data_IF_301048538816
#
_entry.id   IF_301048538816
#
_cell.length_a   1.000
_cell.length_b   1.000
_cell.length_c   1.000
_cell.angle_alpha   90.00
_cell.angle_beta   90.00
_cell.angle_gamma   90.00
#
_symmetry.space_group_name_H-M   'P 1'
#
loop_
_entity.id
_entity.type
_entity.pdbx_description
1 polymer ?
#
# COMPACT_ATOMS: atom_id res chain seq x y z
N UNK A 1 3.21 6.69 21.88
CA UNK A 1 2.07 5.64 21.43
C UNK A 1 0.95 5.51 21.70
N UNK A 2 -0.10 5.73 20.53
CA UNK A 2 -1.66 5.70 20.88
C UNK A 2 -2.02 4.94 20.22
N UNK A 3 -3.70 4.87 20.87
CA UNK A 3 -4.42 3.86 20.08
C UNK A 3 -5.51 4.72 19.98
N UNK A 4 -6.30 4.31 18.83
CA UNK A 4 -7.64 5.38 18.30
C UNK A 4 -8.48 4.34 18.92
N UNK A 5 -9.73 4.56 19.86
CA UNK A 5 -10.30 4.30 20.59
C UNK A 5 -11.51 3.99 19.83
N UNK A 6 -12.09 4.24 19.07
CA UNK A 6 -13.47 4.08 17.90
C UNK A 6 -12.68 2.46 17.21
N UNK A 7 -11.36 2.68 15.87
CA UNK A 7 -11.07 2.25 15.26
C UNK A 7 -10.04 1.43 15.25
N UNK A 8 -9.48 1.09 16.54
CA UNK A 8 -8.55 0.50 17.24
C UNK A 8 -7.23 0.50 16.30
N UNK A 9 -6.97 1.40 15.38
CA UNK A 9 -5.88 2.18 14.94
C UNK A 9 -4.76 2.66 15.68
N UNK A 10 -3.49 2.18 15.43
CA UNK A 10 -2.07 2.47 16.44
C UNK A 10 -1.48 3.74 15.90
N UNK A 11 -0.69 4.70 16.31
CA UNK A 11 0.04 5.58 15.99
C UNK A 11 0.88 6.16 17.64
N UNK A 12 2.35 5.80 16.27
CA UNK A 12 3.54 6.21 16.60
C UNK A 12 3.84 7.51 16.48
N UNK A 13 4.06 8.63 17.55
CA UNK A 13 4.30 10.17 17.11
C UNK A 13 5.86 9.71 18.02
N UNK A 14 6.65 10.40 17.24
CA UNK A 14 8.17 10.61 17.57
C UNK A 14 8.14 12.42 17.53
N UNK A 15 7.82 12.57 18.55
CA UNK A 15 7.96 14.42 18.79
C UNK A 15 9.60 14.09 18.94
N UNK A 16 10.10 15.55 17.94
CA UNK A 16 11.45 16.31 18.12
C UNK A 16 11.14 17.45 17.33
N UNK A 17 12.15 18.31 17.37
CA UNK A 17 12.88 19.34 16.93
C UNK A 17 13.19 19.25 15.31
N UNK A 18 12.44 18.51 14.34
CA UNK A 18 12.61 18.83 13.33
C UNK A 18 11.89 19.48 12.72
N UNK A 19 12.01 20.05 11.61
CA UNK A 19 11.11 20.78 10.63
C UNK A 19 10.52 20.17 9.34
N UNK A 20 11.59 19.15 9.14
CA UNK A 20 11.01 17.71 8.47
C UNK A 20 9.71 16.92 8.68
N UNK A 21 8.39 17.43 8.39
CA UNK A 21 7.83 16.34 8.87
C UNK A 21 7.68 15.53 8.53
N UNK A 22 7.12 14.26 8.91
CA UNK A 22 6.73 13.25 8.26
C UNK A 22 5.64 12.07 8.74
N UNK A 23 4.88 11.72 7.77
CA UNK A 23 3.73 11.02 7.80
C UNK A 23 4.00 9.24 7.32
N UNK A 24 3.16 8.75 8.03
CA UNK A 24 3.26 7.23 7.19
C UNK A 24 2.08 6.53 7.98
N UNK A 25 1.50 5.77 6.99
CA UNK A 25 0.25 5.28 7.04
C UNK A 25 0.93 3.45 6.12
N UNK A 26 1.05 2.82 7.28
CA UNK A 26 1.22 1.16 6.98
C UNK A 26 0.45 -0.19 7.33
N UNK A 27 0.27 -0.76 6.47
CA UNK A 27 -0.36 -2.07 6.74
C UNK A 27 0.22 -3.03 6.63
N UNK A 28 -0.08 -4.13 7.68
CA UNK A 28 0.43 -5.43 7.03
C UNK A 28 -0.75 -6.26 6.47
N UNK A 29 0.16 -6.35 5.52
CA UNK A 29 -0.35 -6.80 3.78
C UNK A 29 0.50 -8.21 3.39
N UNK A 30 0.10 -9.50 4.25
CA UNK A 30 0.79 -10.80 4.15
C UNK A 30 0.42 -11.41 2.72
N UNK A 31 1.07 -11.26 1.95
CA UNK A 31 0.72 -12.28 0.64
C UNK A 31 0.53 -13.77 1.08
N UNK A 32 -0.55 -14.11 0.58
CA UNK A 32 -1.03 -15.21 0.35
C UNK A 32 -1.26 -16.23 -0.86
N UNK A 33 -0.46 -15.83 -2.18
CA UNK A 33 -0.47 -15.96 -3.07
C UNK A 33 0.25 -15.60 -4.07
N UNK A 34 1.05 -16.17 -5.34
CA UNK A 34 2.10 -14.98 -5.83
C UNK A 34 1.80 -13.48 -7.05
N UNK A 35 0.38 -13.37 -6.84
CA UNK A 35 -0.44 -12.32 -7.51
C UNK A 35 -0.42 -10.61 -7.20
N UNK A 36 0.99 -10.67 -6.34
CA UNK A 36 0.98 -9.56 -6.21
C UNK A 36 0.07 -8.21 -6.04
N UNK A 37 -1.12 -9.11 -5.10
CA UNK A 37 -2.33 -8.33 -5.17
C UNK A 37 -2.25 -6.48 -4.02
N UNK A 38 -1.48 -6.69 -3.01
CA UNK A 38 -0.59 -5.79 -2.79
C UNK A 38 0.08 -4.49 -3.04
N UNK A 39 0.87 -5.39 -4.32
CA UNK A 39 1.61 -4.12 -5.02
C UNK A 39 0.73 -3.38 -5.91
N UNK A 40 -0.18 -4.57 -6.90
CA UNK A 40 -1.28 -3.42 -7.39
C UNK A 40 -1.84 -2.79 -6.50
N UNK A 41 -2.48 -2.73 -5.06
CA UNK A 41 -3.44 -2.30 -4.69
C UNK A 41 -1.96 -1.05 -4.31
N UNK A 42 -0.85 -0.75 -3.76
CA UNK A 42 -0.12 0.12 -3.97
C UNK A 42 -0.61 0.77 -4.41
N UNK A 43 0.16 0.69 -5.81
CA UNK A 43 -0.18 1.74 -7.23
C UNK A 43 -1.66 2.51 -7.14
N UNK A 44 -2.60 1.32 -7.25
CA UNK A 44 -4.53 1.43 -7.59
C UNK A 44 -4.94 2.31 -6.46
N UNK A 45 -4.75 2.54 -5.43
CA UNK A 45 -5.40 3.24 -4.05
C UNK A 45 -5.22 4.90 -4.38
N UNK A 46 -3.68 4.82 -4.95
CA UNK A 46 -3.13 6.72 -5.42
C UNK A 46 -3.88 7.07 -6.70
N UNK A 47 -4.48 6.48 -7.19
CA UNK A 47 -4.79 6.31 -8.92
C UNK A 47 -6.55 7.17 -8.63
N UNK A 48 -6.75 7.77 -7.64
CA UNK A 48 -8.24 8.34 -6.72
C UNK A 48 -8.78 8.03 -5.85
N UNK A 49 -9.64 9.04 -5.15
CA UNK A 49 -9.97 8.74 -3.77
C UNK A 49 -10.96 9.30 -3.89
N UNK A 50 -12.24 9.51 -2.85
CA UNK A 50 -13.47 9.61 -2.45
C UNK A 50 -13.53 10.91 -2.35
N UNK A 51 -12.33 12.06 -1.74
CA UNK A 51 -12.49 14.08 -1.93
C UNK A 51 -11.53 13.79 -2.93
N UNK A 52 -10.72 12.99 -2.93
CA UNK A 52 -9.46 13.73 -4.40
C UNK A 52 -9.84 13.17 -5.63
N UNK A 53 -10.73 12.82 -6.60
CA UNK A 53 -11.52 11.93 -7.52
C UNK A 53 -10.45 12.30 -9.09
N UNK A 54 -9.19 13.16 -8.84
CA UNK A 54 -8.74 13.21 -10.06
C UNK A 54 -7.99 11.97 -10.73
N UNK A 55 -7.53 11.66 -11.82
CA UNK A 55 -7.11 10.30 -12.41
C UNK A 55 -5.64 10.37 -11.64
N UNK A 56 -4.81 11.00 -11.18
CA UNK A 56 -3.38 10.63 -10.76
C UNK A 56 -2.98 11.80 -9.57
N UNK A 57 -3.78 12.05 -8.29
CA UNK A 57 -3.48 12.47 -7.69
C UNK A 57 -2.34 12.46 -7.08
N UNK A 58 -1.31 11.52 -7.27
CA UNK A 58 0.18 11.05 -6.36
C UNK A 58 0.98 11.91 -7.60
N UNK A 59 0.73 12.20 -9.10
CA UNK A 59 1.55 12.58 -9.96
C UNK A 59 1.51 14.12 -9.75
N UNK A 60 -0.37 14.93 -9.28
CA UNK A 60 0.02 16.13 -9.00
C UNK A 60 0.36 16.82 -7.95
N UNK A 61 0.71 16.24 -6.75
CA UNK A 61 1.48 15.88 -5.63
C UNK A 61 2.97 16.09 -5.83
N UNK A 62 3.02 15.29 -6.85
CA UNK A 62 4.67 15.72 -6.98
C UNK A 62 5.41 16.77 -7.76
N UNK A 63 4.47 17.26 -8.11
CA UNK A 63 4.93 18.70 -9.44
C UNK A 63 4.14 19.85 -8.48
N UNK A 64 3.54 19.54 -7.96
CA UNK A 64 2.62 20.33 -7.30
C UNK A 64 2.60 20.99 -5.88
N UNK A 65 2.86 20.15 -4.85
CA UNK A 65 3.42 20.17 -3.29
C UNK A 65 4.90 20.33 -3.08
N UNK A 66 5.13 20.83 -1.78
CA UNK A 66 6.25 21.28 -1.31
C UNK A 66 6.96 20.45 -0.78
N UNK A 67 6.66 19.03 -0.83
CA UNK A 67 7.23 17.66 -0.29
C UNK A 67 8.53 17.65 -0.71
N UNK A 68 9.47 16.88 0.64
CA UNK A 68 10.36 16.29 0.79
C UNK A 68 10.47 15.35 0.63
N UNK A 69 9.26 14.38 0.95
CA UNK A 69 9.24 13.01 0.16
C UNK A 69 8.56 12.62 0.05
N UNK A 70 7.96 11.85 -1.21
CA UNK A 70 6.66 11.42 -1.56
C UNK A 70 6.95 9.67 -2.04
N UNK A 71 6.28 9.10 -1.62
CA UNK A 71 6.52 7.70 -2.12
C UNK A 71 5.36 6.54 -1.56
N UNK A 72 5.17 5.33 -2.69
CA UNK A 72 4.53 4.10 -1.76
C UNK A 72 5.21 3.10 -2.02
N UNK A 73 5.41 1.83 -1.30
CA UNK A 73 6.40 0.73 -0.76
C UNK A 73 5.63 -0.46 -0.55
N UNK A 74 5.77 -1.47 -1.69
CA UNK A 74 5.43 -2.72 -0.90
C UNK A 74 6.80 -3.57 -0.10
N UNK A 75 6.66 -4.45 0.74
CA UNK A 75 7.24 -5.11 1.40
C UNK A 75 6.81 -6.27 1.12
N UNK A 76 7.54 -7.53 1.88
CA UNK A 76 6.89 -8.98 1.89
C UNK A 76 5.63 -9.06 3.19
N UNK A 77 5.92 -8.05 3.90
CA UNK A 77 4.93 -8.13 5.44
C UNK A 77 3.96 -7.09 5.30
N UNK A 78 4.48 -5.81 4.90
CA UNK A 78 4.17 -4.12 5.35
C UNK A 78 3.37 -3.64 3.27
N UNK A 79 2.56 -2.45 3.52
CA UNK A 79 2.69 -1.74 2.14
C UNK A 79 2.57 -0.51 3.18
N UNK A 80 3.33 0.57 2.67
CA UNK A 80 3.65 2.17 3.54
C UNK A 80 3.49 3.18 2.79
N UNK A 81 2.77 3.81 2.87
CA UNK A 81 2.44 5.12 2.73
C UNK A 81 3.15 6.24 2.65
N UNK A 82 4.09 6.26 2.97
CA UNK A 82 5.30 7.70 3.42
C UNK A 82 5.26 9.43 2.94
N UNK A 83 4.97 9.96 3.23
CA UNK A 83 5.00 11.57 3.08
C UNK A 83 5.91 12.44 3.60
N UNK A 84 6.74 13.37 3.42
CA UNK A 84 7.25 14.72 4.81
C UNK A 84 7.15 15.97 3.96
N UNK A 85 7.01 17.28 4.42
CA UNK A 85 7.08 18.28 4.00
C UNK A 85 7.44 18.78 5.04
N UNK A 86 8.66 19.88 4.68
CA UNK A 86 8.99 21.39 5.70
C UNK A 86 7.65 22.04 5.94
N UNK A 87 6.98 22.14 5.17
CA UNK A 87 5.72 23.38 5.25
C UNK A 87 4.74 22.52 5.88
N UNK A 88 4.12 23.51 6.93
CA UNK A 88 3.20 22.46 7.62
C UNK A 88 1.76 22.37 7.30
N UNK A 89 1.26 23.80 6.08
CA UNK A 89 0.14 23.09 5.77
C UNK A 89 0.31 21.99 4.62
N UNK A 90 1.27 22.03 3.80
CA UNK A 90 1.83 21.35 2.64
C UNK A 90 1.44 19.41 3.47
N UNK A 91 2.49 19.45 3.98
CA UNK A 91 2.21 18.23 5.29
C UNK A 91 0.83 17.46 5.47
N UNK A 92 -0.22 18.84 6.40
CA UNK A 92 -1.27 18.20 6.43
C UNK A 92 -2.15 17.83 5.17
N UNK A 93 -1.73 18.76 4.23
CA UNK A 93 -2.54 18.67 2.89
C UNK A 93 -2.40 17.11 2.38
N UNK A 94 -1.04 16.88 2.14
CA UNK A 94 -0.53 15.18 1.88
C UNK A 94 -0.97 14.33 3.28
N UNK A 95 -0.84 14.69 4.25
CA UNK A 95 -1.62 13.64 5.34
C UNK A 95 -2.93 13.55 4.55
N UNK A 96 -4.00 14.35 4.19
CA UNK A 96 -5.25 14.07 3.96
C UNK A 96 -5.64 13.39 2.48
N UNK A 97 -4.65 13.48 1.60
CA UNK A 97 -5.17 13.08 0.21
C UNK A 97 -4.24 11.71 0.81
N UNK A 98 -3.39 11.50 1.07
CA UNK A 98 -2.99 9.83 1.52
C UNK A 98 -3.98 8.79 2.08
N UNK A 99 -4.12 10.07 3.30
CA UNK A 99 -5.69 9.15 4.50
C UNK A 99 -6.83 8.78 3.66
N UNK A 100 -7.09 9.65 2.80
CA UNK A 100 -7.97 9.27 1.73
C UNK A 100 -8.15 8.55 0.98
N UNK A 101 -6.93 8.75 0.23
CA UNK A 101 -5.73 7.63 -0.67
C UNK A 101 -6.36 5.76 -0.24
N UNK A 102 -6.02 5.74 1.01
CA UNK A 102 -5.85 4.60 1.23
C UNK A 102 -7.03 3.49 2.00
N UNK A 103 -7.78 4.99 2.94
CA UNK A 103 -9.25 4.30 3.01
C UNK A 103 -10.21 4.61 2.33
N UNK A 104 -10.81 4.99 1.45
CA UNK A 104 -11.69 5.38 0.63
C UNK A 104 -11.13 5.49 -1.21
N UNK A 105 -10.29 4.49 -1.80
CA UNK A 105 -9.69 4.94 -2.95
C UNK A 105 -10.99 4.43 -4.16
N UNK A 106 -10.85 4.95 -5.54
CA UNK A 106 -11.76 4.94 -5.98
C UNK A 106 -11.90 3.46 -6.98
N UNK A 107 -11.02 2.65 -6.62
CA UNK A 107 -11.05 0.80 -6.58
C UNK A 107 -12.09 0.45 -7.12
N UNK A 108 -12.75 0.89 -6.09
CA UNK A 108 -14.60 -0.02 -5.59
C UNK A 108 -15.24 0.53 -6.63
N UNK A 109 -15.31 1.62 -7.42
CA UNK A 109 -16.30 2.16 -8.00
C UNK A 109 -15.83 2.11 -9.47
N UNK A 110 -14.24 1.94 -9.86
CA UNK A 110 -13.45 1.96 -11.26
C UNK A 110 -12.47 0.92 -11.42
N UNK A 111 -13.01 -0.07 -11.85
CA UNK A 111 -12.55 -1.33 -12.03
C UNK A 111 -11.27 -1.08 -13.26
N UNK A 112 -11.51 0.04 -14.16
CA UNK A 112 -10.78 0.42 -14.89
C UNK A 112 -9.11 0.85 -13.98
N UNK A 113 -8.75 0.85 -13.25
CA UNK A 113 -7.95 1.32 -12.10
C UNK A 113 -7.30 0.11 -12.16
N UNK A 114 -7.58 -1.27 -11.74
CA UNK A 114 -7.12 -2.00 -11.48
C UNK A 114 -6.72 -2.92 -12.50
N UNK A 115 -7.25 -2.43 -14.10
CA UNK A 115 -7.21 -2.96 -15.19
C UNK A 115 -5.46 -2.23 -15.91
N UNK A 116 -6.02 -0.90 -15.49
CA UNK A 116 -4.82 0.04 -15.71
C UNK A 116 -3.38 -0.72 -15.21
N UNK A 117 -3.06 -0.87 -13.46
CA UNK A 117 -2.23 -1.31 -12.69
C UNK A 117 -1.87 -2.48 -12.82
N UNK A 118 -2.88 -3.56 -12.79
CA UNK A 118 -2.50 -4.71 -12.77
C UNK A 118 -2.34 -5.49 -13.64
N UNK A 119 -3.64 -5.89 -14.36
CA UNK A 119 -3.73 -6.23 -16.28
C UNK A 119 -4.56 -6.68 -16.76
N UNK A 120 -4.55 -6.58 -18.09
CA UNK A 120 -5.45 -6.37 -18.91
C UNK A 120 -5.18 -7.24 -20.00
N UNK A 121 -6.64 -7.65 -21.39
CA UNK A 121 -5.84 -8.00 -22.68
C UNK A 121 -5.60 -6.76 -23.42
N UNK A 122 -4.61 -6.46 -23.99
CA UNK A 122 -4.21 -5.65 -25.16
C UNK A 122 -4.23 -6.28 -26.54
N UNK A 123 -4.95 -6.06 -27.28
CA UNK A 123 -5.11 -6.25 -29.23
C UNK A 123 -3.88 -5.13 -29.46
N UNK A 124 -2.63 -5.86 -30.19
CA UNK A 124 -2.10 -4.63 -30.75
C UNK A 124 -1.17 -5.78 -32.10
N UNK A 125 -1.84 -5.15 -33.38
CA UNK A 125 -1.40 -5.71 -34.45
C UNK A 125 -2.01 -7.21 -35.13
N UNK A 126 -3.17 -7.67 -34.43
CA UNK A 126 -3.93 -8.31 -34.19
C UNK A 126 -3.55 -9.74 -33.64
N UNK A 127 -2.87 -9.31 -32.21
CA UNK A 127 -1.89 -10.40 -31.21
C UNK A 127 -2.65 -9.89 -29.83
N UNK A 128 -3.35 -10.84 -29.48
CA UNK A 128 -3.43 -10.72 -28.04
C UNK A 128 -2.70 -10.61 -26.89
N UNK A 129 -2.28 -9.52 -25.96
CA UNK A 129 -0.75 -10.08 -24.96
C UNK A 129 -1.86 -9.18 -24.18
N UNK A 130 -1.35 -9.75 -22.78
CA UNK A 130 -1.33 -8.92 -21.43
C UNK A 130 -0.38 -7.88 -20.96
N UNK A 131 -1.11 -6.86 -20.86
CA UNK A 131 -0.39 -5.72 -20.28
C UNK A 131 -1.03 -5.36 -18.85
N UNK A 132 0.04 -3.88 -18.06
CA UNK A 132 -0.78 -3.68 -17.27
C UNK A 132 0.95 -3.10 -16.31
N UNK A 133 0.56 -1.99 -15.56
CA UNK A 133 1.54 -1.46 -14.78
C UNK A 133 2.55 -2.19 -14.23
N UNK A 134 1.97 -2.96 -13.50
CA UNK A 134 2.74 -3.80 -12.21
C UNK A 134 3.12 -4.71 -12.76
N UNK A 135 2.07 -5.75 -14.01
CA UNK A 135 2.94 -6.98 -14.90
C UNK A 135 4.33 -6.45 -15.73
N UNK A 136 4.17 -5.75 -16.48
CA UNK A 136 5.33 -5.26 -16.97
C UNK A 136 6.60 -4.63 -16.36
N UNK A 137 6.46 -4.13 -14.94
CA UNK A 137 7.09 -4.02 -13.96
C UNK A 137 7.98 -5.54 -13.91
N UNK A 138 6.92 -5.74 -13.10
CA UNK A 138 7.74 -7.32 -13.06
C UNK A 138 8.25 -8.19 -13.75
N UNK A 139 7.75 -8.30 -15.05
CA UNK A 139 8.33 -8.92 -15.78
C UNK A 139 9.84 -8.30 -16.13
N UNK A 140 10.16 -7.27 -15.74
CA UNK A 140 11.26 -6.67 -16.09
C UNK A 140 12.12 -6.84 -15.18
N UNK A 141 11.83 -7.09 -13.69
CA UNK A 141 12.62 -7.72 -12.26
C UNK A 141 12.46 -8.79 -12.23
N UNK A 142 11.80 -9.85 -12.96
CA UNK A 142 12.00 -11.21 -13.53
C UNK A 142 13.11 -11.74 -14.22
N UNK A 143 13.70 -10.58 -15.16
CA UNK A 143 14.78 -10.59 -15.77
C UNK A 143 16.08 -10.90 -15.60
N UNK A 144 16.06 -10.42 -14.40
CA UNK A 144 17.26 -10.05 -13.28
C UNK A 144 17.37 -11.29 -12.72
N UNK A 145 18.67 -12.42 -12.64
CA UNK A 145 18.90 -13.62 -12.31
C UNK A 145 19.25 -13.31 -11.00
N UNK A 146 19.44 -12.33 -10.24
CA UNK A 146 19.71 -11.87 -8.91
C UNK A 146 18.20 -12.22 -8.15
N UNK A 147 17.15 -11.49 -9.06
CA UNK A 147 15.45 -11.81 -8.48
C UNK A 147 15.14 -12.84 -8.39
N UNK A 148 15.57 -13.85 -9.39
CA UNK A 148 15.00 -15.47 -9.26
C UNK A 148 15.70 -15.73 -8.57
N UNK A 149 16.94 -15.96 -7.83
CA UNK A 149 17.25 -16.54 -7.08
C UNK A 149 17.02 -16.40 -5.69
N UNK A 150 16.93 -14.74 -5.45
CA UNK A 150 16.23 -14.73 -3.97
C UNK A 150 14.75 -14.96 -4.11
N UNK A 151 13.90 -15.00 -4.68
CA UNK A 151 12.81 -15.89 -4.57
C UNK A 151 13.02 -17.48 -4.36
N UNK A 152 13.59 -17.96 -5.45
CA UNK A 152 13.96 -19.40 -5.17
C UNK A 152 14.44 -19.90 -3.55
N UNK A 153 15.07 -18.63 -3.20
CA UNK A 153 15.98 -19.11 -1.78
C UNK A 153 14.73 -18.23 -0.75
N UNK A 154 13.84 -17.59 -0.88
CA UNK A 154 12.87 -17.10 -0.07
C UNK A 154 11.73 -18.43 0.78
N UNK A 155 11.28 -18.81 -0.64
CA UNK A 155 10.78 -20.22 -1.09
C UNK A 155 10.70 -21.34 -0.15
N UNK A 156 12.04 -21.58 -0.38
CA UNK A 156 12.76 -22.73 0.55
C UNK A 156 13.41 -22.54 1.68
N UNK A 157 13.25 -21.53 2.04
CA UNK A 157 13.96 -21.24 3.58
C UNK A 157 12.25 -20.18 4.26
N UNK A 158 11.36 -20.30 3.97
CA UNK A 158 10.03 -20.43 4.39
C UNK A 158 8.72 -20.55 3.84
N UNK A 159 8.76 -22.23 3.76
CA UNK A 159 7.50 -22.60 2.72
C UNK A 159 6.38 -22.70 4.04
N UNK A 160 6.35 -22.38 4.80
CA UNK A 160 5.16 -22.80 5.33
C UNK A 160 5.03 -21.13 6.20
N UNK A 161 5.04 -20.05 5.50
CA UNK A 161 4.95 -18.33 5.54
C UNK A 161 4.99 -17.67 4.55
N UNK A 162 4.04 -16.38 4.75
CA UNK A 162 4.06 -15.45 4.20
C UNK A 162 5.22 -15.31 2.84
N UNK A 163 6.36 -15.27 3.51
CA UNK A 163 7.53 -14.77 3.16
C UNK A 163 7.72 -15.79 1.55
N UNK A 164 7.02 -17.14 2.11
CA UNK A 164 7.40 -18.24 0.18
C UNK A 164 6.73 -17.04 -0.70
N UNK A 165 5.95 -16.41 -0.48
CA UNK A 165 5.32 -15.85 -1.46
C UNK A 165 6.32 -14.80 -2.31
N UNK A 166 5.99 -13.90 -3.79
CA UNK A 166 6.37 -13.09 -4.47
C UNK A 166 5.81 -12.25 -4.03
N UNK A 167 6.18 -10.80 -3.30
CA UNK A 167 4.94 -10.05 -2.28
C UNK A 167 5.15 -9.06 -3.79
N UNK A 168 5.49 -8.57 -4.59
CA UNK A 168 5.52 -7.60 -5.96
C UNK A 168 4.80 -8.44 -7.23
N UNK A 169 4.91 -9.83 -7.08
CA UNK A 169 4.01 -10.29 -7.85
C UNK A 169 4.54 -11.23 -8.79
N UNK A 170 4.27 -12.56 -9.45
CA UNK A 170 4.96 -13.33 -10.41
C UNK A 170 4.25 -12.80 -11.68
N UNK A 171 5.10 -12.66 -12.62
CA UNK A 171 4.70 -12.18 -13.95
C UNK A 171 3.66 -13.34 -14.71
N UNK A 172 3.87 -14.93 -14.39
CA UNK A 172 2.62 -15.89 -14.85
C UNK A 172 1.34 -16.22 -13.76
N UNK A 173 1.87 -15.47 -12.34
CA UNK A 173 0.36 -15.42 -11.42
C UNK A 173 -0.55 -14.07 -11.41
N UNK A 174 0.21 -12.98 -11.76
CA UNK A 174 -0.30 -12.16 -11.81
C UNK A 174 -2.01 -11.53 -12.78
N UNK A 175 -1.68 -12.35 -14.00
CA UNK A 175 -3.07 -12.26 -14.76
C UNK A 175 -4.28 -13.44 -14.08
N UNK A 176 -4.34 -14.28 -12.85
CA UNK A 176 -4.95 -14.80 -12.40
C UNK A 176 -5.59 -14.17 -11.46
N UNK A 177 -5.04 -12.94 -11.04
CA UNK A 177 -5.94 -12.19 -9.84
C UNK A 177 -7.13 -11.86 -10.46
N UNK A 178 -8.24 -11.77 -10.14
CA UNK A 178 -9.52 -11.22 -10.62
C UNK A 178 -9.93 -9.72 -9.87
N UNK A 179 -10.81 -9.09 -10.61
CA UNK A 179 -11.31 -7.65 -9.62
C UNK A 179 -11.75 -8.11 -8.66
N UNK A 180 -12.66 -8.92 -8.03
CA UNK A 180 -13.37 -9.31 -7.14
C UNK A 180 -12.34 -9.66 -5.69
N UNK A 181 -11.00 -10.33 -6.09
CA UNK A 181 -9.72 -10.35 -5.21
C UNK A 181 -9.56 -9.75 -4.71
N UNK A 182 -8.50 -8.70 -5.86
CA UNK A 182 -8.46 -7.53 -5.17
C UNK A 182 -9.34 -6.22 -4.76
N UNK A 183 -10.26 -6.26 -4.43
CA UNK A 183 -11.06 -5.41 -4.24
C UNK A 183 -11.45 -6.23 -2.69
N UNK A 184 -11.25 -7.01 -2.58
CA UNK A 184 -11.50 -7.46 -1.29
C UNK A 184 -10.26 -7.41 -0.19
N UNK A 185 -9.32 -7.69 -1.05
CA UNK A 185 -8.16 -7.61 -0.12
C UNK A 185 -7.63 -6.26 0.35
N UNK A 186 -8.31 -5.45 -0.47
CA UNK A 186 -8.32 -3.82 -0.24
C UNK A 186 -9.24 -3.90 1.34
N UNK A 187 -9.91 -4.55 1.44
CA UNK A 187 -11.07 -4.22 2.46
C UNK A 187 -11.36 -5.06 3.41
N UNK A 188 -10.41 -5.89 3.16
CA UNK A 188 -9.45 -6.86 4.65
C UNK A 188 -8.37 -6.46 4.87
N UNK A 189 -7.44 -5.72 4.42
CA UNK A 189 -6.35 -5.30 5.06
C UNK A 189 -6.40 -4.02 5.17
N UNK A 190 -6.90 -3.04 4.55
CA UNK A 190 -6.71 -2.02 4.28
C UNK A 190 -7.85 -1.22 5.28
N UNK A 191 -7.81 -1.72 6.52
CA UNK A 191 -8.66 -1.19 7.76
C UNK A 191 -8.00 -0.64 8.72
N UNK A 192 -8.59 0.58 9.81
CA UNK A 192 -7.45 1.49 10.47
C UNK A 192 -6.84 0.32 11.64
N UNK A 193 -7.80 -0.67 12.09
CA UNK A 193 -7.36 -1.55 12.76
C UNK A 193 -6.40 -2.62 12.54
N UNK A 194 -5.63 -2.72 11.30
CA UNK A 194 -4.53 -3.02 10.37
C UNK A 194 -3.85 -2.39 10.30
N UNK A 195 -3.97 -0.87 10.85
CA UNK A 195 -2.67 -0.01 10.35
C UNK A 195 -1.65 0.20 11.82
N UNK A 196 -0.36 0.77 11.13
CA UNK A 196 0.25 1.74 12.12
C UNK A 196 0.68 2.77 11.46
N UNK A 197 -0.05 4.12 12.54
CA UNK A 197 0.43 5.14 11.64
C UNK A 197 1.53 5.70 12.46
N UNK A 198 2.32 6.63 11.61
CA UNK A 198 3.85 7.45 11.95
C UNK A 198 3.78 9.00 11.92
N UNK A 199 3.92 9.53 12.42
CA UNK A 199 4.23 10.97 12.70
C UNK A 199 5.50 11.20 13.23
N UNK A 200 6.19 11.60 12.92
CA UNK A 200 7.50 12.72 13.00
C UNK A 200 8.19 13.79 12.69
N UNK A 201 8.65 14.70 13.71
CA UNK A 201 9.13 15.93 13.43
C UNK A 201 8.50 16.62 14.57
N UNK A 202 8.18 18.30 13.71
CA UNK A 202 7.74 19.50 14.83
C UNK A 202 6.90 19.62 14.11
N UNK A 203 5.72 18.41 14.63
CA UNK A 203 3.97 18.76 14.41
C UNK A 203 2.99 19.11 14.66
N UNK A 204 2.09 20.18 14.53
CA UNK A 204 1.16 20.55 15.45
C UNK A 204 0.27 19.32 15.76
N UNK A 205 0.13 19.41 17.32
CA UNK A 205 -0.72 17.76 17.42
C UNK A 205 -2.46 18.00 17.71
N UNK A 206 -2.83 18.86 17.78
CA UNK A 206 -4.19 19.20 17.63
C UNK A 206 -5.19 19.19 16.24
N UNK A 207 -3.92 19.89 15.28
CA UNK A 207 -4.74 19.53 14.30
C UNK A 207 -4.53 18.52 13.14
N UNK A 208 -3.12 17.79 13.42
CA UNK A 208 -2.93 16.27 12.98
C UNK A 208 -3.80 15.30 13.49
N UNK A 209 -3.91 15.48 14.68
CA UNK A 209 -4.79 14.17 15.37
C UNK A 209 -6.01 14.42 14.97
N UNK A 210 -6.94 15.84 15.46
CA UNK A 210 -8.01 16.24 14.63
C UNK A 210 -8.50 15.32 13.05
N UNK A 211 -7.41 15.88 12.30
CA UNK A 211 -7.14 14.74 10.75
C UNK A 211 -7.45 13.62 10.89
N UNK A 212 -6.75 12.68 11.72
CA UNK A 212 -6.76 11.30 11.95
C UNK A 212 -8.10 11.20 12.47
N UNK A 213 -7.88 11.40 13.48
CA UNK A 213 -9.79 11.29 13.81
C UNK A 213 -10.96 11.41 13.07
N UNK A 214 -11.31 12.98 12.27
CA UNK A 214 -11.92 12.52 11.22
C UNK A 214 -12.32 11.41 10.32
N UNK A 215 -10.90 10.61 9.63
CA UNK A 215 -10.94 9.53 8.92
C UNK A 215 -11.70 8.22 9.76
N UNK A 216 -10.49 8.00 10.96
CA UNK A 216 -10.29 6.75 12.27
C UNK A 216 -11.74 6.94 12.47
N UNK A 217 -12.31 7.60 12.60
CA UNK A 217 -13.97 7.34 13.33
C UNK A 217 -15.27 7.05 12.69
N UNK A 218 -14.76 6.58 11.13
CA UNK A 218 -15.63 6.36 10.56
C UNK A 218 -15.78 5.15 9.83
N UNK A 219 -14.98 3.77 10.86
CA UNK A 219 -14.88 2.81 11.20
C UNK A 219 -14.45 2.12 12.61
N UNK A 220 -15.17 1.11 13.13
CA UNK A 220 -15.41 0.08 14.14
C UNK A 220 -14.02 -0.61 14.23
N UNK A 221 -13.75 -0.98 15.43
CA UNK A 221 -12.76 -1.88 15.63
C UNK A 221 -13.12 -2.83 15.23
N UNK A 222 -11.82 -3.85 14.54
CA UNK A 222 -12.26 -5.45 14.28
C UNK A 222 -10.85 -6.13 14.25
N UNK A 223 -10.90 -7.44 14.63
CA UNK A 223 -9.62 -8.18 14.76
C UNK A 223 -9.33 -8.48 13.30
N UNK A 224 -8.41 -7.79 12.69
CA UNK A 224 -7.79 -7.64 11.10
C UNK A 224 -7.25 -9.11 11.13
N UNK A 225 -7.06 -10.49 12.16
CA UNK A 225 -6.50 -11.43 11.83
C UNK A 225 -5.24 -11.44 10.81
N UNK A 226 -4.80 -10.71 11.15
CA UNK A 226 -3.35 -10.51 10.39
C UNK A 226 -1.78 -10.88 11.21
N UNK A 227 -1.82 -11.74 11.68
CA UNK A 227 -0.48 -12.50 12.81
C UNK A 227 0.12 -13.17 11.94
N UNK A 228 1.54 -12.89 11.89
CA UNK A 228 2.68 -13.69 11.85
C UNK A 228 2.96 -14.91 12.18
N UNK A 229 2.74 -15.87 11.80
CA UNK A 229 2.79 -17.20 13.04
C UNK A 229 4.27 -17.64 12.44
N UNK A 230 5.59 -18.18 13.50
CA UNK A 230 6.77 -18.83 13.08
C UNK A 230 6.28 -19.60 12.97
N UNK A 231 7.49 -20.12 11.68
CA UNK A 231 7.47 -21.36 11.08
C UNK A 231 8.23 -22.35 12.07
N UNK A 232 7.71 -23.68 11.66
CA UNK A 232 8.87 -24.94 11.98
C UNK A 232 10.44 -24.92 11.58
N UNK A 233 11.31 -25.16 11.99
CA UNK A 233 12.27 -25.45 11.22
C UNK A 233 12.91 -25.92 10.20
N UNK A 234 13.09 -25.40 9.17
CA UNK A 234 13.09 -26.33 7.76
C UNK A 234 13.85 -27.74 8.24
N UNK A 235 13.67 -28.66 8.16
CA UNK A 235 14.82 -29.71 7.68
C UNK A 235 15.17 -30.18 6.42
N UNK A 236 16.53 -30.32 6.04
CA UNK A 236 17.59 -30.58 5.01
C UNK A 236 16.58 -32.46 4.79
#
# INVERSE_FOLDING_TARGET
EYTHAASGARLCWLEREDENKSFCAAFRTLPYDDTGVFHILEHSVLCGSKQFPVKEPFVELMKGSLNTFLNALTFPDKTCYPVASRNSRDFLNLMRVYLDAVFFPSIHEKPEIFQQEGWHYELHDGVLTRSGVVLNEMKGAFADADELLINAMSRALFPDSPYRFVSGGDPEAIPSLTYEAFTAAHKRFYHPANSYLLLDGSIDQDESFALLDGYLSQFAAIDPDTQIHAQPPVRA
#
